data_IF_331022951619
#
_entry.id   IF_331022951619
#
_cell.length_a   1.000
_cell.length_b   1.000
_cell.length_c   1.000
_cell.angle_alpha   90.00
_cell.angle_beta   90.00
_cell.angle_gamma   90.00
#
_symmetry.space_group_name_H-M   'P 1'
#
loop_
_entity.id
_entity.type
_entity.pdbx_description
1 polymer ?
#
# COMPACT_ATOMS: atom_id res chain seq x y z
N UNK A 1 15.17 0.88 17.60
CA UNK A 1 14.38 0.71 16.90
C UNK A 1 15.28 1.26 15.50
N UNK A 2 14.34 0.59 14.35
CA UNK A 2 15.10 0.89 13.14
C UNK A 2 14.69 1.75 12.31
N UNK A 3 15.09 2.82 11.55
CA UNK A 3 14.60 4.00 10.90
C UNK A 3 14.02 3.54 9.35
N UNK A 4 13.32 3.21 9.08
CA UNK A 4 13.46 2.64 7.40
C UNK A 4 13.13 4.13 6.58
N UNK A 5 12.71 5.14 7.16
CA UNK A 5 12.63 5.95 6.41
C UNK A 5 13.96 7.02 6.47
N UNK A 6 14.82 7.04 6.69
CA UNK A 6 15.81 7.87 6.66
C UNK A 6 16.93 7.02 6.52
N UNK A 7 17.60 6.19 5.41
CA UNK A 7 18.91 5.29 5.16
C UNK A 7 20.16 5.79 5.56
N UNK A 8 20.44 7.08 5.99
CA UNK A 8 21.18 7.59 6.22
C UNK A 8 21.39 7.34 8.03
N UNK A 9 20.81 7.19 8.67
CA UNK A 9 20.46 6.44 10.14
C UNK A 9 20.98 5.20 10.23
N UNK A 10 21.36 4.45 9.09
CA UNK A 10 21.90 2.97 9.61
C UNK A 10 23.51 3.14 9.84
N UNK A 11 24.13 4.41 10.11
CA UNK A 11 25.72 4.51 9.75
C UNK A 11 25.70 4.55 11.33
N UNK A 12 24.51 4.87 12.31
CA UNK A 12 24.50 5.32 13.35
C UNK A 12 24.78 4.01 14.31
N UNK A 13 24.61 2.41 13.87
CA UNK A 13 24.74 1.15 14.44
C UNK A 13 26.13 0.94 15.18
N UNK A 14 25.71 0.44 16.20
CA UNK A 14 26.93 0.16 17.09
C UNK A 14 27.39 -1.08 16.40
N UNK A 15 29.05 -1.15 17.09
CA UNK A 15 29.82 -2.32 16.95
C UNK A 15 29.48 -3.39 17.40
N UNK A 16 29.43 -4.40 16.69
CA UNK A 16 28.92 -5.76 17.20
C UNK A 16 27.33 -6.10 18.11
N UNK A 17 26.67 -4.94 17.14
CA UNK A 17 25.14 -4.91 17.44
C UNK A 17 24.20 -5.42 16.04
N UNK A 18 23.89 -6.74 16.18
CA UNK A 18 22.89 -6.91 15.58
C UNK A 18 21.11 -6.55 15.96
N UNK A 19 20.42 -5.99 15.14
CA UNK A 19 19.38 -5.36 16.00
C UNK A 19 18.06 -5.76 14.52
N UNK A 20 17.53 -6.57 15.18
CA UNK A 20 15.69 -7.61 14.58
C UNK A 20 14.87 -6.57 15.05
N UNK A 21 13.83 -6.15 14.48
CA UNK A 21 12.83 -5.30 14.34
C UNK A 21 11.64 -5.41 13.46
N UNK A 22 10.43 -5.67 14.67
CA UNK A 22 9.36 -6.15 13.57
C UNK A 22 8.08 -5.91 14.42
N UNK A 23 6.89 -5.38 13.17
CA UNK A 23 5.44 -4.92 13.98
C UNK A 23 4.82 -5.66 13.57
N UNK A 24 3.66 -5.61 14.59
CA UNK A 24 1.90 -5.85 14.00
C UNK A 24 1.48 -5.64 14.43
N UNK A 25 0.29 -5.06 14.07
CA UNK A 25 -0.72 -4.25 13.73
C UNK A 25 -2.26 -5.02 13.99
N UNK A 26 -3.02 -5.27 15.03
CA UNK A 26 -4.39 -5.68 15.68
C UNK A 26 -5.55 -4.55 15.77
N UNK A 27 -5.98 -4.59 14.22
CA UNK A 27 -7.10 -3.44 14.03
C UNK A 27 -8.69 -3.93 14.73
N UNK A 28 -9.54 -3.65 15.95
CA UNK A 28 -10.70 -3.59 16.09
C UNK A 28 -11.84 -2.63 15.48
N UNK A 29 -12.55 -2.32 14.37
CA UNK A 29 -12.96 -1.11 14.37
C UNK A 29 -14.93 -1.43 14.29
N UNK A 30 -15.43 -0.78 15.13
CA UNK A 30 -16.69 -0.74 15.10
C UNK A 30 -17.40 0.31 14.27
N UNK A 31 -17.99 0.08 13.08
CA UNK A 31 -19.22 1.01 12.26
C UNK A 31 -20.26 0.93 12.72
N UNK A 32 -21.23 1.90 12.95
CA UNK A 32 -22.30 2.32 13.26
C UNK A 32 -23.28 3.20 12.14
N UNK A 33 -24.12 3.22 11.22
CA UNK A 33 -25.25 3.58 10.53
C UNK A 33 -26.39 2.98 10.87
N UNK A 34 -27.07 4.42 10.75
CA UNK A 34 -29.06 4.23 11.00
C UNK A 34 -29.33 2.78 11.92
N UNK A 35 -28.91 2.97 12.97
CA UNK A 35 -28.63 1.67 14.04
C UNK A 35 -28.07 0.71 13.82
N UNK A 36 -27.84 -0.03 12.72
CA UNK A 36 -26.71 -0.69 12.50
C UNK A 36 -25.54 -1.20 12.94
N UNK A 37 -25.31 -1.83 13.56
CA UNK A 37 -23.76 -2.05 13.92
C UNK A 37 -23.10 -3.19 13.52
N UNK A 38 -21.85 -2.75 12.68
CA UNK A 38 -20.84 -3.72 12.15
C UNK A 38 -19.74 -3.13 12.99
N UNK A 39 -18.84 -4.86 13.12
CA UNK A 39 -17.90 -4.84 13.62
C UNK A 39 -16.94 -5.46 12.61
N UNK A 40 -15.51 -5.18 12.24
CA UNK A 40 -14.56 -5.42 11.47
C UNK A 40 -12.89 -5.25 11.90
N UNK A 41 -12.40 -6.69 12.14
CA UNK A 41 -11.35 -7.07 12.66
C UNK A 41 -10.23 -7.16 11.59
N UNK A 42 -9.05 -7.04 11.82
CA UNK A 42 -7.88 -6.79 10.77
C UNK A 42 -6.68 -7.16 11.70
N UNK A 43 -5.63 -7.67 11.19
CA UNK A 43 -4.51 -8.08 11.46
C UNK A 43 -3.87 -8.20 10.45
N UNK A 44 -2.65 -7.33 10.51
CA UNK A 44 -1.25 -6.79 9.72
C UNK A 44 0.23 -6.58 9.99
N UNK A 45 0.84 -7.72 8.99
CA UNK A 45 2.67 -7.11 9.55
C UNK A 45 2.69 -5.97 9.16
N UNK A 46 3.30 -4.99 10.31
CA UNK A 46 3.66 -3.67 9.88
C UNK A 46 5.02 -3.93 8.66
N UNK A 47 6.19 -4.14 9.62
CA UNK A 47 7.36 -4.66 9.14
C UNK A 47 8.07 -5.70 10.00
N UNK A 48 9.30 -5.72 9.20
CA UNK A 48 10.31 -6.64 9.44
C UNK A 48 11.46 -6.22 9.03
N UNK A 49 12.31 -5.46 9.83
CA UNK A 49 13.19 -5.43 9.77
C UNK A 49 15.05 -5.94 10.38
N UNK A 50 16.42 -5.93 9.78
CA UNK A 50 17.49 -5.93 10.31
C UNK A 50 18.38 -5.31 10.37
N UNK A 51 19.20 -4.79 11.10
CA UNK A 51 20.04 -4.17 10.90
C UNK A 51 21.37 -4.77 11.71
N UNK A 52 22.65 -3.99 10.81
CA UNK A 52 23.59 -4.25 11.42
C UNK A 52 25.41 -3.53 11.04
N UNK A 53 26.02 -3.70 11.28
CA UNK A 53 27.22 -2.78 11.22
C UNK A 53 28.36 -3.63 10.33
N UNK A 54 28.51 -3.21 9.22
CA UNK A 54 29.38 -4.00 7.98
C UNK A 54 30.67 -3.79 8.02
N UNK A 55 30.83 -2.06 8.64
CA UNK A 55 32.29 -1.30 8.96
C UNK A 55 32.21 -0.19 9.82
N UNK A 56 33.24 0.29 10.08
CA UNK A 56 33.14 1.13 11.29
C UNK A 56 32.55 2.20 11.25
N UNK A 57 32.03 2.52 9.67
CA UNK A 57 31.28 4.07 9.41
C UNK A 57 30.15 3.48 8.81
N UNK A 58 29.77 2.31 8.51
CA UNK A 58 28.75 1.79 7.54
C UNK A 58 28.00 0.68 7.81
N UNK A 59 26.30 1.08 7.79
CA UNK A 59 25.52 0.38 8.35
C UNK A 59 24.51 -0.41 7.46
N UNK A 60 24.07 -1.25 7.68
CA UNK A 60 23.32 -2.14 6.75
C UNK A 60 21.97 -2.19 7.14
N UNK A 61 20.62 -2.21 6.51
CA UNK A 61 19.32 -2.50 6.52
C UNK A 61 18.60 -3.32 5.52
N UNK A 62 18.62 -4.48 6.01
CA UNK A 62 17.43 -5.03 5.15
C UNK A 62 16.29 -5.60 6.08
N UNK A 63 14.95 -5.33 4.93
CA UNK A 63 13.61 -5.37 5.79
C UNK A 63 12.52 -5.72 4.56
N UNK A 64 11.78 -5.94 5.34
CA UNK A 64 10.06 -6.15 4.62
C UNK A 64 9.16 -5.16 5.12
N UNK A 65 8.36 -4.56 4.28
CA UNK A 65 7.16 -3.82 5.08
C UNK A 65 5.72 -3.75 3.58
N UNK A 66 4.79 -3.97 4.08
CA UNK A 66 3.72 -3.81 3.15
C UNK A 66 3.53 -2.11 2.62
N UNK A 67 3.63 -1.68 1.44
CA UNK A 67 3.49 -0.34 1.09
C UNK A 67 2.25 0.40 0.82
N UNK A 68 1.40 -0.54 0.41
CA UNK A 68 -0.28 -0.71 0.52
C UNK A 68 -1.00 -1.42 0.76
N UNK A 69 -1.80 -1.75 1.13
CA UNK A 69 -2.99 -2.31 1.72
C UNK A 69 -4.27 -2.09 1.12
N UNK A 70 -5.08 -2.65 0.66
CA UNK A 70 -6.58 -2.52 0.00
C UNK A 70 -7.33 -4.08 0.77
N UNK A 71 -8.35 -3.49 1.67
CA UNK A 71 -9.14 -4.85 2.13
C UNK A 71 -10.66 -4.14 2.58
N UNK A 72 -11.62 -3.80 1.76
CA UNK A 72 -13.11 -3.50 2.00
C UNK A 72 -13.98 -4.52 1.25
N UNK A 73 -15.15 -5.19 1.96
CA UNK A 73 -16.05 -5.47 1.16
C UNK A 73 -17.76 -4.82 1.68
N UNK A 74 -18.38 -3.83 0.92
CA UNK A 74 -19.59 -3.36 1.39
C UNK A 74 -20.33 -3.44 0.02
N UNK A 75 -21.68 -3.60 0.59
CA UNK A 75 -23.00 -3.11 0.14
C UNK A 75 -24.23 -2.18 0.03
N UNK A 76 -24.50 -1.83 -1.17
CA UNK A 76 -25.50 -0.89 -0.71
C UNK A 76 -26.70 -1.34 -2.18
N UNK A 77 -27.72 -1.02 -1.37
CA UNK A 77 -29.13 -1.49 -2.02
C UNK A 77 -29.68 -0.23 -2.08
N UNK A 78 -30.29 -0.09 -3.59
CA UNK A 78 -31.12 1.05 -4.18
C UNK A 78 -32.58 0.52 -5.08
N UNK A 79 -33.28 1.65 -4.42
CA UNK A 79 -34.56 1.33 -5.41
C UNK A 79 -33.98 2.19 -7.23
N UNK A 80 -34.45 1.70 -7.98
CA UNK A 80 -34.19 2.18 -9.30
C UNK A 80 -35.37 2.84 -9.92
N UNK A 81 -36.07 1.66 -9.76
CA UNK A 81 -38.05 2.11 -10.81
C UNK A 81 -38.81 1.40 -9.89
N UNK A 82 -40.23 1.38 -10.45
CA UNK A 82 -41.02 0.30 -10.55
C UNK A 82 -41.53 -0.33 -11.53
N UNK A 83 -41.64 -1.63 -11.85
CA UNK A 83 -42.32 -2.56 -12.72
C UNK A 83 -43.64 -1.39 -12.99
N UNK A 84 -44.21 -2.48 -14.35
CA UNK A 84 -45.72 -2.27 -14.49
C UNK A 84 -46.81 -2.51 -13.85
N UNK A 85 -46.26 -3.29 -12.78
CA UNK A 85 -47.48 -3.32 -11.60
C UNK A 85 -47.28 -3.06 -10.70
N UNK A 86 -46.27 -1.99 -10.44
CA UNK A 86 -46.19 -1.36 -9.32
C UNK A 86 -45.00 -1.86 -8.20
N UNK A 87 -44.41 -2.87 -8.73
CA UNK A 87 -43.65 -3.23 -7.86
C UNK A 87 -41.87 -2.77 -7.96
N UNK A 88 -41.68 -2.59 -6.61
CA UNK A 88 -39.94 -2.02 -6.48
C UNK A 88 -39.30 -2.80 -6.84
N UNK A 89 -38.62 -1.99 -8.14
CA UNK A 89 -37.00 -2.60 -8.39
C UNK A 89 -35.98 -2.25 -7.83
N UNK A 90 -35.31 -3.03 -7.50
CA UNK A 90 -34.44 -2.73 -6.56
C UNK A 90 -33.09 -2.75 -7.11
N UNK A 91 -31.77 -2.50 -6.72
CA UNK A 91 -30.56 -3.10 -7.12
C UNK A 91 -29.24 -2.92 -6.32
N UNK A 92 -28.86 -4.38 -6.18
CA UNK A 92 -27.91 -4.51 -4.80
C UNK A 92 -26.41 -4.57 -5.48
N UNK A 93 -25.39 -3.63 -4.81
CA UNK A 93 -24.41 -3.34 -5.82
C UNK A 93 -23.40 -3.75 -4.49
N UNK A 94 -22.92 -4.50 -4.81
CA UNK A 94 -21.63 -4.92 -4.00
C UNK A 94 -20.41 -4.28 -4.39
N UNK A 95 -19.70 -3.71 -3.63
CA UNK A 95 -17.92 -3.17 -3.76
C UNK A 95 -17.11 -3.93 -3.30
N UNK A 96 -16.46 -4.35 -3.70
CA UNK A 96 -15.07 -5.15 -3.02
C UNK A 96 -13.88 -4.80 -3.51
N UNK A 97 -12.77 -4.78 -2.68
CA UNK A 97 -11.42 -4.62 -2.93
C UNK A 97 -10.52 -5.52 -2.04
N UNK A 98 -9.70 -6.27 -2.52
CA UNK A 98 -8.84 -6.85 -2.20
C UNK A 98 -7.27 -6.53 -2.72
N UNK A 99 -6.17 -6.96 -1.96
CA UNK A 99 -4.46 -7.35 -2.45
C UNK A 99 -3.76 -5.86 -1.52
N UNK A 100 -2.54 -5.56 -2.05
CA UNK A 100 -2.18 -4.69 -1.90
C UNK A 100 -0.31 -4.68 -2.77
N UNK A 101 0.50 -3.83 -2.54
CA UNK A 101 1.72 -3.85 -2.85
C UNK A 101 2.89 -3.97 -1.64
N UNK A 102 3.13 -5.10 -1.77
CA UNK A 102 4.59 -5.59 -0.53
C UNK A 102 6.25 -4.44 -1.00
N UNK A 103 6.82 -4.88 -0.38
CA UNK A 103 8.25 -4.15 -0.84
C UNK A 103 9.58 -4.58 0.70
N UNK A 104 10.72 -5.13 -0.25
CA UNK A 104 11.70 -5.52 0.38
C UNK A 104 12.67 -4.52 -0.33
N UNK A 105 13.31 -4.44 0.76
CA UNK A 105 14.54 -3.10 0.60
C UNK A 105 15.63 -3.76 1.43
N UNK A 106 16.78 -3.19 0.62
CA UNK A 106 18.61 -3.13 1.47
C UNK A 106 18.50 -1.89 1.47
N UNK A 107 19.33 -0.88 2.16
CA UNK A 107 19.82 -0.21 2.55
C UNK A 107 21.26 -0.14 3.07
N UNK A 108 21.35 1.35 2.86
CA UNK A 108 23.07 0.83 3.33
C UNK A 108 23.14 2.77 3.72
N UNK A 109 24.09 3.21 4.98
CA UNK A 109 23.94 4.06 5.34
C UNK A 109 25.56 4.34 6.00
N UNK A 110 26.66 5.64 5.49
CA UNK A 110 27.72 5.86 5.65
C UNK A 110 27.81 6.88 6.34
N UNK A 111 28.89 6.98 7.22
CA UNK A 111 28.97 8.35 7.91
C UNK A 111 30.37 8.98 7.38
N UNK A 112 29.86 9.90 6.50
CA UNK A 112 31.22 10.79 6.12
C UNK A 112 31.73 11.88 6.78
N UNK A 113 31.37 12.22 7.79
CA UNK A 113 31.89 13.32 9.14
C UNK A 113 31.32 12.83 10.40
N UNK A 114 31.94 13.45 11.68
CA UNK A 114 31.34 12.98 12.69
C UNK A 114 29.72 13.37 13.05
N UNK A 115 29.75 14.69 12.18
CA UNK A 115 28.08 15.28 12.38
C UNK A 115 27.07 14.35 10.99
N UNK A 116 27.99 14.16 10.15
CA UNK A 116 26.72 13.92 8.29
C UNK A 116 27.21 12.75 8.36
N UNK A 117 25.86 12.11 8.51
CA UNK A 117 25.65 10.72 7.41
C UNK A 117 24.77 10.69 5.93
N UNK A 118 25.10 9.75 5.44
CA UNK A 118 24.45 9.76 3.94
C UNK A 118 23.87 8.60 3.95
N UNK A 119 22.98 8.13 3.23
CA UNK A 119 22.31 6.57 3.01
C UNK A 119 21.48 6.96 1.38
N UNK A 120 21.46 5.84 1.30
CA UNK A 120 20.43 5.14 0.07
C UNK A 120 19.64 3.71 0.55
N UNK A 121 18.36 3.62 0.35
CA UNK A 121 17.65 2.31 0.05
C UNK A 121 17.06 2.24 -1.41
N UNK A 122 17.15 0.86 -1.83
CA UNK A 122 16.66 0.35 -2.53
C UNK A 122 16.03 -0.77 -2.74
N UNK A 123 14.81 -0.51 -2.68
CA UNK A 123 13.90 -1.22 -2.33
C UNK A 123 13.02 -1.97 -3.92
N UNK A 124 12.16 -2.91 -3.51
CA UNK A 124 11.93 -3.58 -4.84
C UNK A 124 10.25 -4.12 -4.22
N UNK A 125 9.11 -3.18 -5.00
CA UNK A 125 8.09 -3.35 -4.59
C UNK A 125 6.85 -4.35 -5.82
N UNK A 126 6.54 -5.17 -5.20
CA UNK A 126 5.34 -6.17 -5.78
C UNK A 126 4.02 -6.04 -5.84
N UNK A 127 3.04 -6.78 -6.26
CA UNK A 127 1.89 -7.15 -5.77
C UNK A 127 0.68 -6.59 -6.50
N UNK A 128 -0.56 -7.08 -6.52
CA UNK A 128 -2.06 -6.30 -6.86
C UNK A 128 -2.67 -5.83 -6.39
N UNK A 129 -3.68 -5.59 -6.78
CA UNK A 129 -4.54 -4.54 -6.15
C UNK A 129 -5.81 -4.98 -7.41
N UNK A 130 -7.12 -5.63 -6.10
CA UNK A 130 -8.38 -5.68 -7.33
C UNK A 130 -8.89 -5.10 -6.46
N UNK A 131 -10.34 -4.07 -7.67
CA UNK A 131 -11.22 -3.73 -7.04
C UNK A 131 -12.82 -4.64 -7.84
N UNK A 132 -13.58 -4.80 -7.61
CA UNK A 132 -14.91 -4.87 -8.19
C UNK A 132 -15.96 -4.50 -7.57
N UNK A 133 -17.14 -4.30 -8.85
CA UNK A 133 -18.68 -3.74 -8.44
C UNK A 133 -19.63 -4.63 -8.95
N UNK A 134 -20.01 -5.56 -8.32
CA UNK A 134 -21.17 -6.61 -8.66
C UNK A 134 -22.66 -5.70 -8.50
N UNK A 135 -23.04 -5.68 -9.50
CA UNK A 135 -24.67 -5.53 -9.38
C UNK A 135 -26.08 -6.05 -10.02
N UNK A 136 -26.25 -6.63 -8.81
CA UNK A 136 -27.59 -7.79 -9.41
C UNK A 136 -28.99 -6.77 -9.27
N UNK A 137 -30.00 -7.15 -9.64
CA UNK A 137 -31.33 -6.99 -10.24
C UNK A 137 -32.55 -7.74 -9.27
N UNK A 138 -33.30 -7.19 -8.65
CA UNK A 138 -34.26 -8.03 -8.10
C UNK A 138 -35.45 -8.51 -9.49
N UNK A 139 -35.09 -7.62 -10.61
CA UNK A 139 -35.81 -8.32 -11.83
C UNK A 139 -35.48 -8.70 -12.56
N UNK A 140 -36.10 -9.90 -12.67
CA UNK A 140 -35.67 -11.58 -14.10
C UNK A 140 -35.09 -10.34 -15.45
N UNK A 141 -36.11 -9.30 -16.01
CA UNK A 141 -35.70 -8.59 -17.13
C UNK A 141 -34.72 -7.98 -17.02
N UNK A 142 -34.02 -7.58 -16.07
CA UNK A 142 -32.87 -6.59 -15.70
C UNK A 142 -32.01 -7.38 -15.68
N UNK A 143 -30.53 -7.25 -16.65
CA UNK A 143 -29.05 -7.82 -16.78
C UNK A 143 -27.72 -7.75 -15.60
N UNK A 144 -27.20 -8.20 -14.92
CA UNK A 144 -27.02 -7.92 -14.06
C UNK A 144 -25.26 -7.82 -14.22
N UNK A 145 -24.44 -7.05 -13.70
CA UNK A 145 -23.32 -6.52 -14.13
C UNK A 145 -21.76 -7.24 -13.16
N UNK A 146 -20.92 -7.61 -13.87
CA UNK A 146 -19.61 -7.34 -12.81
C UNK A 146 -18.93 -6.39 -13.82
N UNK A 147 -18.34 -5.35 -12.70
CA UNK A 147 -17.06 -4.82 -13.49
C UNK A 147 -15.63 -4.85 -12.58
N UNK A 148 -14.46 -5.77 -12.90
CA UNK A 148 -13.35 -5.70 -12.17
C UNK A 148 -12.04 -4.96 -12.48
N UNK A 149 -11.36 -4.06 -11.69
CA UNK A 149 -10.35 -3.91 -11.93
C UNK A 149 -9.18 -4.41 -11.45
N UNK A 150 -8.15 -4.94 -11.80
CA UNK A 150 -6.99 -5.35 -11.18
C UNK A 150 -5.68 -4.23 -11.74
N UNK A 151 -5.07 -4.15 -10.88
CA UNK A 151 -3.81 -3.45 -11.20
C UNK A 151 -2.47 -4.27 -10.86
N UNK A 152 -1.44 -4.63 -11.52
CA UNK A 152 -0.26 -5.66 -10.89
C UNK A 152 0.88 -4.34 -11.18
N UNK A 153 1.36 -4.55 -10.22
CA UNK A 153 2.99 -3.54 -10.26
C UNK A 153 3.93 -4.08 -9.90
N UNK A 154 5.27 -4.27 -10.39
CA UNK A 154 6.33 -4.76 -10.38
C UNK A 154 6.79 -3.82 -10.65
N UNK A 155 7.92 -3.14 -10.15
CA UNK A 155 9.42 -2.15 -9.85
C UNK A 155 9.96 -1.93 -8.35
N UNK A 156 11.04 -1.24 -8.72
CA UNK A 156 12.00 -0.73 -7.70
C UNK A 156 11.71 0.98 -7.43
N UNK A 157 12.20 1.21 -6.40
CA UNK A 157 12.52 2.50 -5.71
C UNK A 157 13.78 2.93 -4.91
N UNK A 158 14.25 4.10 -5.52
CA UNK A 158 15.54 4.33 -4.99
C UNK A 158 15.42 5.65 -4.06
N UNK A 159 15.17 5.47 -2.82
CA UNK A 159 15.37 6.83 -1.64
C UNK A 159 16.58 7.42 -0.82
N UNK A 160 17.24 8.33 -0.96
CA UNK A 160 18.49 8.92 -0.59
C UNK A 160 18.58 9.61 0.63
N UNK A 161 19.29 9.10 2.08
CA UNK A 161 19.00 10.01 3.16
C UNK A 161 20.26 10.86 2.90
N UNK A 162 19.92 11.97 4.08
CA UNK A 162 20.99 12.33 4.50
C UNK A 162 20.57 12.75 5.97
N UNK A 163 21.47 12.89 6.74
CA UNK A 163 21.19 12.86 8.01
C UNK A 163 21.90 13.87 9.29
N UNK A 164 22.08 15.03 9.85
CA UNK A 164 23.29 15.57 10.26
C UNK A 164 23.01 16.19 11.66
N UNK A 165 23.69 15.40 12.32
CA UNK A 165 23.75 15.08 14.15
C UNK A 165 24.68 16.14 14.26
N UNK A 166 23.92 17.08 15.20
CA UNK A 166 24.67 18.49 15.96
C UNK A 166 24.92 18.23 17.83
N UNK A 167 25.62 18.29 17.99
CA UNK A 167 25.32 18.10 19.76
C UNK A 167 25.70 19.48 20.23
N UNK A 168 24.93 20.02 21.08
CA UNK A 168 24.94 21.58 21.68
C UNK A 168 24.92 21.42 23.39
N UNK A 169 26.04 21.46 23.92
CA UNK A 169 26.57 21.49 25.34
C UNK A 169 26.79 19.76 25.45
N UNK A 170 26.42 19.97 26.89
CA UNK A 170 26.58 17.92 27.30
C UNK A 170 25.21 17.46 26.87
N UNK A 171 23.90 18.13 27.00
CA UNK A 171 22.85 17.45 26.72
C UNK A 171 21.83 17.09 26.11
N UNK A 172 21.84 18.38 25.01
CA UNK A 172 20.98 18.61 24.04
C UNK A 172 21.90 17.82 22.55
N UNK A 173 21.01 17.42 21.60
CA UNK A 173 21.50 16.93 20.16
C UNK A 173 20.32 17.12 19.61
N UNK A 174 20.72 18.15 18.35
CA UNK A 174 19.79 17.89 17.19
C UNK A 174 20.21 17.38 15.95
N UNK A 175 19.16 16.94 15.76
CA UNK A 175 19.09 16.00 14.37
C UNK A 175 18.41 16.56 12.94
N UNK A 176 19.08 16.33 12.20
CA UNK A 176 18.57 16.95 10.83
C UNK A 176 18.41 15.91 9.59
N UNK A 177 17.32 15.76 9.38
CA UNK A 177 17.10 14.34 8.04
C UNK A 177 16.37 15.48 7.08
N UNK A 178 16.73 14.84 5.93
CA UNK A 178 16.29 14.98 4.92
C UNK A 178 16.55 13.66 3.71
N UNK A 179 15.12 13.53 3.20
CA UNK A 179 15.66 11.85 2.63
C UNK A 179 14.59 12.42 0.78
N UNK A 180 15.12 12.18 -0.14
CA UNK A 180 14.93 11.97 -1.34
C UNK A 180 13.96 10.66 -1.75
N UNK A 181 12.98 10.79 -2.90
CA UNK A 181 13.17 9.23 -3.36
C UNK A 181 12.32 10.11 -4.54
N UNK A 182 13.20 9.16 -5.75
CA UNK A 182 13.34 9.35 -6.95
C UNK A 182 12.57 8.96 -7.71
N UNK A 183 11.46 9.77 -8.32
CA UNK A 183 10.03 9.70 -9.37
C UNK A 183 10.28 9.14 -10.47
N UNK A 184 9.80 7.79 -11.26
CA UNK A 184 9.78 7.08 -12.78
C UNK A 184 8.62 6.69 -12.60
N UNK A 185 8.36 6.41 -14.17
CA UNK A 185 6.98 5.70 -14.72
C UNK A 185 7.34 4.10 -13.92
N UNK A 186 6.15 3.65 -13.45
CA UNK A 186 5.95 2.21 -13.00
C UNK A 186 5.89 0.92 -14.12
N UNK A 187 6.53 0.18 -13.85
CA UNK A 187 6.22 -1.15 -14.81
C UNK A 187 5.15 -1.73 -14.10
N UNK A 188 3.90 -1.59 -14.36
CA UNK A 188 2.55 -1.90 -14.45
C UNK A 188 1.37 -2.05 -15.64
N UNK A 189 0.47 -3.02 -15.03
CA UNK A 189 -0.49 -3.14 -15.99
C UNK A 189 -1.76 -3.39 -15.33
N UNK A 190 -2.68 -2.59 -16.14
CA UNK A 190 -4.14 -2.23 -15.46
C UNK A 190 -4.89 -3.15 -16.75
N UNK A 191 -5.96 -3.78 -15.41
CA UNK A 191 -7.09 -4.79 -16.41
C UNK A 191 -8.54 -4.19 -16.41
N UNK A 192 -8.98 -4.12 -16.82
CA UNK A 192 -10.65 -3.66 -17.00
C UNK A 192 -11.34 -4.70 -17.66
N UNK A 193 -11.94 -5.98 -16.23
CA UNK A 193 -13.21 -6.39 -16.78
C UNK A 193 -14.49 -6.06 -16.76
N UNK A 194 -15.59 -6.19 -17.65
CA UNK A 194 -16.41 -6.07 -17.70
C UNK A 194 -17.18 -6.97 -18.27
N UNK A 195 -18.42 -7.66 -17.59
CA UNK A 195 -19.22 -8.78 -17.44
C UNK A 195 -20.86 -8.42 -17.96
N UNK A 196 -21.38 -8.96 -18.11
CA UNK A 196 -22.81 -8.08 -18.24
C UNK A 196 -23.55 -10.21 -18.20
N UNK A 197 -24.22 -10.28 -17.15
CA UNK A 197 -25.34 -11.70 -17.06
C UNK A 197 -26.90 -11.16 -17.32
N UNK A 198 -27.20 -12.36 -17.92
CA UNK A 198 -28.81 -12.56 -18.12
C UNK A 198 -29.38 -13.02 -16.78
N UNK A 199 -30.33 -12.54 -16.55
CA UNK A 199 -31.34 -12.96 -14.75
C UNK A 199 -31.02 -14.81 -14.86
N UNK A 200 -30.88 -15.35 -14.15
CA UNK A 200 -30.63 -16.29 -13.96
C UNK A 200 -29.73 -17.63 -14.90
N UNK A 201 -28.91 -16.98 -15.70
CA UNK A 201 -27.55 -17.40 -16.47
C UNK A 201 -26.16 -17.34 -15.62
N UNK A 202 -25.68 -18.28 -15.51
CA UNK A 202 -24.30 -17.93 -14.82
C UNK A 202 -23.17 -18.30 -15.82
N UNK A 203 -23.10 -17.85 -17.05
CA UNK A 203 -22.23 -17.08 -18.02
C UNK A 203 -22.13 -15.85 -18.22
N UNK A 204 -21.34 -15.07 -18.67
CA UNK A 204 -21.52 -13.75 -19.19
C UNK A 204 -22.46 -13.71 -20.81
N UNK A 205 -23.05 -13.02 -20.90
CA UNK A 205 -23.58 -12.71 -21.78
C UNK A 205 -22.42 -11.73 -23.07
N UNK A 206 -21.54 -11.01 -22.09
CA UNK A 206 -21.01 -10.14 -22.78
C UNK A 206 -19.56 -10.11 -21.81
N UNK A 207 -18.53 -10.18 -22.46
CA UNK A 207 -17.40 -10.15 -21.90
C UNK A 207 -16.35 -8.78 -22.52
N UNK A 208 -15.73 -8.09 -21.93
CA UNK A 208 -14.77 -7.25 -22.47
C UNK A 208 -13.56 -7.31 -21.54
N UNK A 209 -12.22 -7.49 -22.19
CA UNK A 209 -11.20 -6.95 -21.32
C UNK A 209 -9.93 -6.01 -22.08
N UNK A 210 -9.96 -5.02 -21.31
CA UNK A 210 -9.12 -3.93 -21.35
C UNK A 210 -7.74 -3.95 -20.85
N UNK A 211 -6.93 -3.74 -21.48
CA UNK A 211 -5.03 -3.85 -20.91
C UNK A 211 -4.66 -2.43 -21.23
N UNK A 212 -4.09 -1.53 -19.95
CA UNK A 212 -3.67 -0.47 -19.68
C UNK A 212 -1.83 -0.28 -19.19
N UNK A 213 -1.14 -0.49 -20.08
CA UNK A 213 0.11 -0.99 -19.64
C UNK A 213 0.96 0.74 -19.33
N UNK A 214 1.66 1.08 -18.13
CA UNK A 214 2.08 2.25 -18.30
C UNK A 214 1.63 3.44 -17.49
N UNK A 215 0.56 2.77 -16.94
CA UNK A 215 -0.41 3.96 -16.48
C UNK A 215 0.04 4.65 -15.11
N UNK A 216 1.38 4.05 -14.41
CA UNK A 216 1.37 4.72 -13.10
C UNK A 216 2.75 5.08 -12.78
N UNK A 217 2.83 5.88 -12.23
CA UNK A 217 3.91 6.51 -11.57
C UNK A 217 4.59 6.80 -10.46
N UNK A 218 5.39 6.88 -9.79
CA UNK A 218 5.75 7.70 -8.76
C UNK A 218 6.43 8.48 -8.92
N UNK A 219 5.87 9.65 -7.79
CA UNK A 219 5.87 11.03 -7.42
C UNK A 219 7.46 11.07 -7.39
N UNK A 220 8.33 12.53 -7.61
CA UNK A 220 9.61 12.37 -6.98
C UNK A 220 9.23 13.43 -5.51
N UNK A 221 9.65 12.62 -4.28
CA UNK A 221 9.08 13.02 -3.18
C UNK A 221 10.51 13.54 -2.14
N UNK A 222 10.09 14.85 -1.02
CA UNK A 222 11.13 15.21 -0.36
C UNK A 222 10.57 15.41 0.85
N UNK A 223 11.12 14.81 1.87
CA UNK A 223 10.99 14.80 3.32
C UNK A 223 11.91 15.51 3.82
N UNK A 224 11.50 16.36 4.66
CA UNK A 224 12.43 17.01 6.38
C UNK A 224 12.19 16.92 7.14
N UNK A 225 12.99 16.40 8.54
CA UNK A 225 12.50 16.29 9.39
C UNK A 225 14.22 16.78 10.42
N UNK A 226 13.49 17.28 11.88
CA UNK A 226 14.21 17.21 12.66
C UNK A 226 13.85 16.98 13.84
#
# INVERSE_FOLDING_TARGET
HINAANPASYSAVDSLTFLFDAGMSLQNANFQEKGVKTNAKNSTIDYIAMQFRLWERMGMTLGFLPYSTVGYNMSQTKTVSSDEYGNQISSLSTYSGDGGLQQVFAGLGFKVFKNLSIGANFSYFYGEINHSVKTIFNNTNANSSVRADKIEISDYKLDLGMQYTQPFGKKHTVNLGLVYSLGHDLNGKGYNFKETYASGVSYPMTQTVDTIKNAFSLPHTLGIGA
#
